data_IF_852782342995
#
_entry.id   IF_852782342995
#
_cell.length_a   1.000
_cell.length_b   1.000
_cell.length_c   1.000
_cell.angle_alpha   90.00
_cell.angle_beta   90.00
_cell.angle_gamma   90.00
#
_symmetry.space_group_name_H-M   'P 1'
#
loop_
_entity.id
_entity.type
_entity.pdbx_description
1 polymer ?
#
# COMPACT_ATOMS: atom_id res chain seq x y z
N UNK A 1 -2.31 108.83 -3.17
CA UNK A 1 -2.03 107.67 -2.95
C UNK A 1 -1.53 107.07 -1.78
N UNK A 2 -2.97 107.12 -0.62
CA UNK A 2 -3.05 107.10 0.35
C UNK A 2 -4.68 106.07 0.39
N UNK A 3 -4.95 105.04 0.26
CA UNK A 3 -6.15 104.77 0.51
C UNK A 3 -6.15 102.67 0.57
N UNK A 4 -4.39 102.60 -0.17
CA UNK A 4 -3.95 101.24 0.01
C UNK A 4 -3.16 100.47 0.88
N UNK A 5 -3.02 101.07 2.03
CA UNK A 5 -2.48 100.86 3.39
C UNK A 5 -3.03 101.06 4.65
N UNK A 6 -4.30 101.46 4.60
CA UNK A 6 -5.00 101.61 5.95
C UNK A 6 -5.95 99.58 5.66
N UNK A 7 -5.97 99.22 4.85
CA UNK A 7 -7.38 98.22 4.93
C UNK A 7 -6.19 96.99 4.97
N UNK A 8 -5.18 96.58 4.75
CA UNK A 8 -4.24 95.87 5.90
C UNK A 8 -4.10 96.10 7.26
N UNK A 9 -3.86 97.11 7.78
CA UNK A 9 -4.30 97.64 9.03
C UNK A 9 -5.45 96.76 10.32
N UNK A 10 -6.42 96.99 9.18
CA UNK A 10 -7.66 96.68 10.21
C UNK A 10 -7.79 94.76 10.03
N UNK A 11 -7.15 94.23 8.97
CA UNK A 11 -7.17 92.79 8.57
C UNK A 11 -5.63 92.50 9.63
N UNK A 12 -4.62 92.81 10.02
CA UNK A 12 -4.01 92.63 10.77
C UNK A 12 -4.48 92.56 12.27
N UNK A 13 -5.02 93.62 12.46
CA UNK A 13 -5.70 93.69 14.08
C UNK A 13 -6.71 93.05 13.93
N UNK A 14 -7.79 92.80 13.62
CA UNK A 14 -8.30 91.55 13.68
C UNK A 14 -8.30 89.93 13.83
N UNK A 15 -6.85 89.91 13.27
CA UNK A 15 -5.79 88.67 13.74
C UNK A 15 -5.48 88.26 14.59
N UNK A 16 -4.74 89.54 15.23
CA UNK A 16 -4.53 89.62 16.36
C UNK A 16 -5.53 89.26 17.61
N UNK A 17 -6.73 89.83 17.46
CA UNK A 17 -6.88 90.16 18.79
C UNK A 17 -7.90 88.64 19.15
N UNK A 18 -8.33 87.61 17.82
CA UNK A 18 -8.55 86.41 18.19
C UNK A 18 -7.74 85.65 18.67
N UNK A 19 -6.27 85.74 18.63
CA UNK A 19 -5.36 85.34 18.81
C UNK A 19 -4.99 85.51 20.73
N UNK A 20 -5.40 86.33 21.09
CA UNK A 20 -5.20 86.93 22.31
C UNK A 20 -6.55 85.93 22.81
N UNK A 21 -7.53 85.90 22.36
CA UNK A 21 -8.68 84.97 23.22
C UNK A 21 -8.71 83.53 22.90
N UNK A 22 -7.57 83.14 22.17
CA UNK A 22 -7.16 81.35 22.33
C UNK A 22 -6.38 81.41 23.09
N UNK A 23 -5.46 82.04 23.68
CA UNK A 23 -4.03 81.76 24.38
C UNK A 23 -4.85 82.09 25.86
N UNK A 24 -5.78 82.34 26.35
CA UNK A 24 -6.21 82.83 27.65
C UNK A 24 -6.63 81.39 28.25
N UNK A 25 -6.83 80.58 27.73
CA UNK A 25 -7.61 79.06 27.81
C UNK A 25 -6.64 77.98 28.25
N UNK A 26 -5.55 78.38 28.52
CA UNK A 26 -4.00 77.43 28.97
C UNK A 26 -3.63 78.56 29.98
N UNK A 27 -3.35 77.43 31.45
CA UNK A 27 -2.59 77.75 32.23
C UNK A 27 -3.05 78.65 33.86
N UNK A 28 -3.09 77.99 34.50
CA UNK A 28 -3.27 78.54 36.36
C UNK A 28 -4.51 78.77 36.74
N UNK A 29 -5.08 78.51 37.29
CA UNK A 29 -4.72 77.81 39.27
C UNK A 29 -4.70 78.45 39.98
N UNK A 30 -6.04 78.41 41.47
CA UNK A 30 -6.52 77.20 42.27
C UNK A 30 -7.80 78.15 43.21
N UNK A 31 -8.25 77.36 44.16
CA UNK A 31 -9.05 76.44 44.32
C UNK A 31 -10.74 77.23 44.55
N UNK A 32 -11.46 76.17 44.83
CA UNK A 32 -12.46 76.53 45.12
C UNK A 32 -13.69 74.98 45.02
N UNK A 33 -13.90 74.49 46.30
CA UNK A 33 -14.57 73.31 46.30
C UNK A 33 -15.58 73.23 45.26
N UNK A 34 -16.64 72.08 44.89
CA UNK A 34 -17.78 71.65 44.38
C UNK A 34 -17.77 72.08 43.64
N UNK A 35 -18.49 70.94 42.16
CA UNK A 35 -19.27 69.78 42.62
C UNK A 35 -18.06 69.15 41.16
N UNK A 36 -17.88 67.64 41.85
CA UNK A 36 -17.59 66.46 41.01
C UNK A 36 -19.04 66.39 40.42
N UNK A 37 -19.00 66.66 39.12
CA UNK A 37 -20.62 65.98 38.34
C UNK A 37 -20.14 64.41 38.83
N UNK A 38 -20.51 63.51 39.33
CA UNK A 38 -20.64 62.00 39.09
C UNK A 38 -21.56 61.75 38.53
N UNK A 39 -20.95 61.20 36.64
CA UNK A 39 -21.42 60.15 36.10
C UNK A 39 -21.48 59.06 36.32
N UNK A 40 -22.72 58.97 37.39
CA UNK A 40 -23.12 58.00 38.15
C UNK A 40 -23.76 57.03 37.51
N UNK A 41 -23.17 56.16 36.99
CA UNK A 41 -23.62 54.70 36.55
C UNK A 41 -22.53 53.99 37.27
N UNK A 42 -23.77 53.01 38.65
CA UNK A 42 -23.32 51.90 38.80
C UNK A 42 -22.29 51.31 39.04
N UNK A 43 -21.85 51.05 40.16
CA UNK A 43 -20.61 50.06 40.34
C UNK A 43 -20.76 48.73 40.93
N UNK A 44 -21.69 48.09 40.80
CA UNK A 44 -21.63 47.01 40.33
C UNK A 44 -22.11 46.24 38.59
N UNK A 45 -22.06 46.99 37.84
CA UNK A 45 -22.28 46.85 36.73
C UNK A 45 -20.73 46.36 35.56
N UNK A 46 -20.19 47.88 36.25
CA UNK A 46 -18.85 47.66 35.91
C UNK A 46 -18.03 46.73 36.32
N UNK A 47 -18.40 46.20 37.55
CA UNK A 47 -17.51 45.09 38.63
C UNK A 47 -17.81 43.44 38.02
N UNK A 48 -19.19 43.82 37.45
CA UNK A 48 -19.74 42.20 36.24
C UNK A 48 -19.37 42.29 34.99
N UNK A 49 -18.43 43.34 34.07
CA UNK A 49 -17.88 43.69 32.98
C UNK A 49 -16.65 43.56 33.24
N UNK A 50 -16.24 43.48 34.12
CA UNK A 50 -14.99 43.42 34.50
C UNK A 50 -14.51 41.42 34.80
N UNK A 51 -15.71 40.97 35.53
CA UNK A 51 -15.79 39.66 35.74
C UNK A 51 -15.89 39.12 34.63
N UNK A 52 -17.19 39.79 34.03
CA UNK A 52 -16.68 38.91 32.66
C UNK A 52 -15.94 38.88 31.60
N UNK A 53 -15.08 39.81 31.57
CA UNK A 53 -13.84 40.43 30.90
C UNK A 53 -12.65 39.06 31.54
N UNK A 54 -12.85 39.28 32.22
CA UNK A 54 -11.90 38.00 33.13
C UNK A 54 -12.29 36.81 32.88
N UNK A 55 -13.47 36.26 33.04
CA UNK A 55 -14.09 34.79 32.80
C UNK A 55 -13.99 34.62 31.62
N UNK A 56 -14.35 35.54 30.17
CA UNK A 56 -13.50 35.65 28.98
C UNK A 56 -12.25 35.07 28.58
N UNK A 57 -11.12 36.12 29.53
CA UNK A 57 -9.73 35.69 29.80
C UNK A 57 -9.35 34.57 29.84
N UNK A 58 -9.76 33.83 30.79
CA UNK A 58 -9.99 32.58 31.01
C UNK A 58 -9.88 31.62 30.40
N UNK A 59 -11.35 31.72 29.98
CA UNK A 59 -11.96 30.55 28.72
C UNK A 59 -11.09 30.75 27.65
N UNK A 60 -10.19 32.25 27.06
CA UNK A 60 -9.53 31.94 26.41
C UNK A 60 -8.19 31.26 26.24
N UNK A 61 -7.68 31.36 27.50
CA UNK A 61 -6.62 30.73 28.05
C UNK A 61 -6.54 29.20 28.19
N UNK A 62 -8.00 28.78 28.51
CA UNK A 62 -8.15 27.67 28.55
C UNK A 62 -8.47 26.93 27.76
N UNK A 63 -9.36 27.29 26.62
CA UNK A 63 -9.19 26.47 25.38
C UNK A 63 -7.97 27.22 24.13
N UNK A 64 -7.09 28.07 25.01
CA UNK A 64 -5.75 27.60 24.00
C UNK A 64 -4.73 26.75 24.69
N UNK A 65 -5.06 26.27 26.00
CA UNK A 65 -4.14 25.14 26.60
C UNK A 65 -5.00 24.02 26.51
N UNK A 66 -6.11 23.83 25.95
CA UNK A 66 -7.09 22.74 25.56
C UNK A 66 -6.53 22.14 23.58
N UNK A 67 -6.35 23.02 23.02
CA UNK A 67 -6.13 23.25 22.01
C UNK A 67 -3.96 22.55 21.83
N UNK A 68 -3.71 23.06 22.43
CA UNK A 68 -2.41 22.76 22.99
C UNK A 68 -2.32 21.50 23.38
N UNK A 69 -2.66 21.23 24.25
CA UNK A 69 -2.94 19.44 25.13
C UNK A 69 -2.86 18.61 24.00
N UNK A 70 -4.37 19.01 22.90
CA UNK A 70 -4.96 18.08 22.02
C UNK A 70 -3.94 17.63 21.04
N UNK A 71 -3.29 18.53 20.91
CA UNK A 71 -2.66 18.77 19.79
C UNK A 71 -1.14 17.76 20.12
N UNK A 72 -0.96 17.84 21.21
CA UNK A 72 0.53 16.73 21.96
C UNK A 72 -0.40 15.79 22.82
N UNK A 73 -1.28 15.42 22.58
CA UNK A 73 -1.82 14.16 22.83
C UNK A 73 -2.25 13.43 21.83
N UNK A 74 -2.88 13.81 20.61
CA UNK A 74 -2.98 12.78 19.66
C UNK A 74 -1.39 12.72 18.63
N UNK A 75 -0.45 13.41 19.04
CA UNK A 75 0.88 13.22 18.89
C UNK A 75 1.19 13.77 17.19
N UNK A 76 0.63 15.13 17.13
CA UNK A 76 0.89 15.86 16.22
C UNK A 76 1.65 17.10 16.12
N UNK A 77 2.94 16.15 15.73
CA UNK A 77 4.45 16.93 15.30
C UNK A 77 4.68 17.78 14.42
N UNK A 78 5.37 18.66 13.90
CA UNK A 78 5.30 19.69 12.81
C UNK A 78 5.97 18.39 12.14
N UNK A 79 6.23 17.10 12.07
CA UNK A 79 6.70 16.46 11.13
C UNK A 79 5.78 15.52 10.41
N UNK A 80 4.32 15.62 11.57
CA UNK A 80 3.20 14.69 11.15
C UNK A 80 2.45 14.42 12.08
N UNK A 81 1.69 13.57 11.72
CA UNK A 81 -0.07 12.40 12.83
C UNK A 81 0.95 11.20 13.37
N UNK A 82 0.79 11.13 14.46
CA UNK A 82 1.83 9.88 14.76
C UNK A 82 2.58 9.36 14.40
N UNK A 83 2.92 8.30 13.52
CA UNK A 83 3.30 6.92 13.15
C UNK A 83 3.53 7.79 11.42
N UNK A 84 2.81 8.69 11.36
CA UNK A 84 2.59 9.02 9.55
C UNK A 84 3.43 10.02 9.48
N UNK A 85 4.48 10.58 8.87
CA UNK A 85 5.03 11.97 8.68
C UNK A 85 4.87 12.25 7.30
N UNK A 86 4.46 13.34 7.10
CA UNK A 86 4.12 14.09 5.88
C UNK A 86 5.79 14.74 5.31
N UNK A 87 6.57 14.57 4.21
CA UNK A 87 7.41 14.70 3.67
C UNK A 87 7.00 15.61 2.14
N UNK A 88 7.61 16.11 1.46
CA UNK A 88 7.58 16.94 0.10
C UNK A 88 7.38 15.78 -0.63
N UNK A 89 7.55 14.82 0.00
CA UNK A 89 7.93 13.59 -1.41
C UNK A 89 6.99 12.88 -1.78
N UNK A 90 5.95 12.61 -0.15
CA UNK A 90 5.17 11.64 -0.04
C UNK A 90 5.08 11.43 1.68
N UNK A 91 4.08 10.54 1.93
CA UNK A 91 3.97 10.01 3.42
C UNK A 91 4.46 9.09 3.85
N UNK A 92 5.29 8.50 5.05
CA UNK A 92 6.26 8.17 5.26
C UNK A 92 5.83 7.94 6.78
N UNK A 93 5.53 6.20 6.73
CA UNK A 93 4.59 6.14 8.11
C UNK A 93 6.02 5.32 8.57
N UNK A 94 6.18 5.34 10.28
CA UNK A 94 7.15 4.77 10.96
C UNK A 94 6.49 4.35 11.85
N UNK A 95 6.40 2.98 11.95
CA UNK A 95 5.93 2.26 12.97
C UNK A 95 4.17 1.30 12.50
N UNK A 96 3.64 1.31 13.31
CA UNK A 96 2.55 0.01 13.16
C UNK A 96 1.44 1.43 13.22
N UNK A 97 0.94 1.22 12.28
CA UNK A 97 -0.73 1.95 11.84
C UNK A 97 -1.99 1.55 11.22
N UNK A 98 -3.34 1.95 11.45
CA UNK A 98 -4.66 1.18 10.99
C UNK A 98 -4.99 2.59 10.52
N UNK A 99 -5.91 1.48 9.29
CA UNK A 99 -6.69 2.81 8.48
C UNK A 99 -7.72 2.41 8.14
N UNK A 100 -8.79 2.99 8.59
CA UNK A 100 -9.76 2.71 8.42
C UNK A 100 -10.41 2.72 6.96
N UNK A 101 -9.80 2.76 6.02
CA UNK A 101 -9.67 3.57 4.49
C UNK A 101 -9.40 2.74 3.68
N UNK A 102 -9.51 2.22 2.92
CA UNK A 102 -8.73 1.96 1.61
C UNK A 102 -7.61 3.12 1.45
N UNK A 103 -6.28 2.55 1.28
CA UNK A 103 -5.50 4.07 0.88
C UNK A 103 -5.01 3.91 -0.64
N UNK A 104 -4.66 4.72 -1.10
CA UNK A 104 -5.11 5.32 -2.36
C UNK A 104 -3.22 5.16 -2.61
N UNK A 105 -2.38 5.21 -3.21
CA UNK A 105 -0.76 5.41 -3.48
C UNK A 105 -0.30 5.04 -5.31
N UNK A 106 0.05 6.00 -5.63
CA UNK A 106 0.72 5.48 -6.79
C UNK A 106 1.97 4.46 -6.67
N UNK A 107 2.66 4.59 -5.73
CA UNK A 107 3.67 3.88 -5.35
C UNK A 107 4.08 3.42 -3.77
N UNK A 108 4.52 2.42 -3.78
CA UNK A 108 4.66 1.82 -2.11
C UNK A 108 5.91 1.19 -2.26
N UNK A 109 6.87 2.13 -1.65
CA UNK A 109 8.71 1.64 -1.57
C UNK A 109 8.95 1.31 0.21
N UNK A 110 9.45 0.39 0.00
CA UNK A 110 10.26 0.24 1.80
C UNK A 110 11.26 1.24 1.75
N UNK A 111 11.74 1.25 3.41
CA UNK A 111 13.04 2.05 3.56
C UNK A 111 14.24 1.09 2.76
N UNK A 112 15.20 2.09 1.98
CA UNK A 112 16.39 1.67 1.74
C UNK A 112 16.57 0.57 2.38
N UNK A 113 17.09 -0.53 1.89
CA UNK A 113 17.81 -2.11 2.58
C UNK A 113 17.05 -2.35 3.54
N UNK A 114 15.96 -2.47 3.67
CA UNK A 114 14.34 -3.19 4.12
C UNK A 114 13.47 -3.69 3.19
N UNK A 115 12.60 -4.76 3.62
CA UNK A 115 11.56 -5.77 3.39
C UNK A 115 10.14 -4.81 3.35
N UNK A 116 9.98 -4.62 2.33
CA UNK A 116 8.18 -4.20 2.21
C UNK A 116 7.55 -5.45 3.37
N UNK A 117 6.83 -5.38 4.45
CA UNK A 117 6.06 -6.39 5.42
C UNK A 117 4.87 -5.94 5.34
N UNK A 118 3.85 -6.07 4.98
CA UNK A 118 2.39 -6.45 4.99
C UNK A 118 1.83 -7.35 5.70
N UNK A 119 1.18 -6.98 7.24
CA UNK A 119 0.93 -8.41 8.20
C UNK A 119 -0.70 -8.08 8.22
N UNK A 120 -1.29 -8.45 8.12
CA UNK A 120 -2.61 -8.86 8.31
C UNK A 120 -3.15 -10.23 8.64
N UNK A 121 -4.15 -9.91 10.41
CA UNK A 121 -4.83 -11.08 10.28
C UNK A 121 -6.25 -11.44 9.61
N UNK A 122 -6.46 -10.92 8.15
CA UNK A 122 -7.16 -10.39 7.22
C UNK A 122 -6.52 -10.62 5.72
N UNK A 123 -7.44 -11.07 4.67
CA UNK A 123 -6.95 -11.09 3.68
C UNK A 123 -6.23 -9.63 3.40
N UNK A 124 -5.27 -9.62 2.41
CA UNK A 124 -4.14 -8.29 1.86
C UNK A 124 -4.31 -7.73 0.57
N UNK A 125 -5.41 -7.39 0.28
CA UNK A 125 -6.08 -7.26 -1.43
C UNK A 125 -5.52 -5.92 -1.81
N UNK A 126 -4.41 -6.09 -2.70
CA UNK A 126 -3.77 -4.87 -3.58
C UNK A 126 -4.29 -4.58 -4.96
N UNK A 127 -4.69 -3.57 -5.30
CA UNK A 127 -5.62 -3.42 -6.22
C UNK A 127 -4.61 -2.06 -7.35
N UNK A 128 -3.67 -2.50 -8.45
CA UNK A 128 -3.56 -1.89 -9.40
C UNK A 128 -4.98 -0.91 -10.45
N UNK A 129 -4.66 0.00 -10.26
CA UNK A 129 -5.95 0.81 -10.74
C UNK A 129 -5.45 1.67 -12.49
N UNK A 130 -5.77 2.16 -13.21
CA UNK A 130 -5.56 2.71 -14.67
C UNK A 130 -5.83 4.26 -13.77
N UNK A 131 -5.56 5.14 -15.10
CA UNK A 131 -5.51 6.53 -14.99
C UNK A 131 -7.20 6.60 -15.02
N UNK A 132 -8.34 6.08 -15.36
CA UNK A 132 -9.76 6.45 -15.13
C UNK A 132 -10.13 6.18 -14.36
N UNK A 133 -9.38 5.25 -12.86
CA UNK A 133 -10.10 4.44 -12.15
C UNK A 133 -10.30 2.82 -12.05
N UNK A 134 -10.12 2.32 -13.68
CA UNK A 134 -10.67 1.26 -13.60
C UNK A 134 -9.50 0.47 -13.10
N UNK A 135 -10.25 -0.78 -12.83
CA UNK A 135 -9.23 -1.66 -11.85
C UNK A 135 -8.38 -2.93 -13.67
N UNK A 136 -7.13 -2.38 -13.17
CA UNK A 136 -6.51 -3.26 -14.02
C UNK A 136 -5.40 -4.65 -13.08
N UNK A 137 -5.62 -4.70 -11.84
CA UNK A 137 -4.91 -6.08 -11.27
C UNK A 137 -5.25 -5.77 -10.13
N UNK A 138 -5.14 -7.24 -9.98
CA UNK A 138 -5.83 -7.70 -8.12
C UNK A 138 -4.85 -8.38 -7.82
N UNK A 139 -4.18 -8.29 -6.67
CA UNK A 139 -3.72 -8.98 -5.72
C UNK A 139 -4.13 -9.32 -4.65
N UNK A 140 -4.51 -10.81 -4.05
CA UNK A 140 -5.16 -10.67 -2.88
C UNK A 140 -4.30 -12.18 -2.65
N UNK A 141 -3.94 -11.89 -0.99
CA UNK A 141 -2.61 -12.64 -0.29
C UNK A 141 -4.28 -13.51 1.01
N UNK A 142 -4.89 -14.23 0.82
CA UNK A 142 -5.49 -14.82 1.99
C UNK A 142 -5.04 -16.11 2.61
N UNK A 143 -5.31 -16.30 3.72
CA UNK A 143 -5.28 -17.76 4.81
C UNK A 143 -4.73 -18.74 4.06
N UNK A 144 -5.54 -19.02 2.87
CA UNK A 144 -5.04 -20.42 2.06
C UNK A 144 -4.39 -20.46 1.17
N UNK A 145 -4.41 -19.29 0.26
CA UNK A 145 -4.14 -19.19 -1.15
C UNK A 145 -3.78 -17.45 -1.63
N UNK A 146 -2.91 -17.16 -2.40
CA UNK A 146 -2.72 -16.12 -3.36
C UNK A 146 -3.38 -16.08 -4.51
N UNK A 147 -3.98 -15.32 -4.93
CA UNK A 147 -5.02 -15.18 -5.84
C UNK A 147 -4.42 -14.09 -6.98
N UNK A 148 -3.95 -14.06 -8.11
CA UNK A 148 -3.55 -12.86 -8.54
C UNK A 148 -4.85 -12.56 -10.23
N UNK A 149 -5.29 -12.18 -10.19
CA UNK A 149 -6.34 -11.20 -11.07
C UNK A 149 -5.50 -10.33 -11.97
N UNK A 150 -4.91 -11.03 -12.83
CA UNK A 150 -3.95 -9.57 -13.72
C UNK A 150 -3.99 -10.05 -15.21
N UNK A 151 -3.84 -9.54 -16.34
CA UNK A 151 -3.25 -9.69 -17.65
C UNK A 151 -1.86 -11.07 -17.81
N UNK A 152 -1.11 -10.34 -16.96
CA UNK A 152 0.57 -11.37 -16.97
C UNK A 152 0.51 -10.95 -15.54
N UNK A 153 1.21 -11.97 -14.79
CA UNK A 153 1.65 -12.16 -13.45
C UNK A 153 3.34 -12.32 -14.19
N UNK A 154 4.63 -11.82 -13.30
CA UNK A 154 5.85 -11.95 -13.20
C UNK A 154 6.67 -11.93 -12.05
N UNK A 155 6.74 -12.63 -11.76
CA UNK A 155 7.66 -13.23 -10.61
C UNK A 155 9.05 -13.01 -10.95
N UNK A 156 9.94 -12.17 -10.57
CA UNK A 156 11.61 -11.93 -10.81
C UNK A 156 12.48 -12.44 -9.67
N UNK A 157 13.75 -12.62 -9.70
CA UNK A 157 14.57 -13.05 -8.18
C UNK A 157 15.10 -11.12 -7.76
N UNK A 158 15.55 -11.62 -6.70
CA UNK A 158 15.78 -10.30 -5.99
C UNK A 158 16.38 -9.03 -6.28
N UNK A 159 17.39 -9.85 -7.17
CA UNK A 159 18.71 -8.81 -8.24
C UNK A 159 17.88 -8.30 -9.49
N UNK A 160 16.32 -8.61 -9.91
CA UNK A 160 15.61 -7.91 -10.97
C UNK A 160 16.09 -8.41 -11.91
N UNK A 161 17.45 -9.12 -12.08
CA UNK A 161 17.76 -9.97 -13.69
C UNK A 161 16.96 -10.69 -14.11
N UNK A 162 16.50 -11.77 -13.70
CA UNK A 162 16.59 -13.38 -13.81
C UNK A 162 14.55 -13.38 -13.19
N UNK A 163 13.76 -13.99 -14.64
CA UNK A 163 12.05 -13.94 -14.51
C UNK A 163 12.49 -15.54 -13.76
N UNK A 164 11.47 -16.05 -12.90
CA UNK A 164 11.69 -17.31 -11.96
C UNK A 164 10.24 -17.67 -12.19
N UNK A 165 8.97 -16.93 -12.68
CA UNK A 165 7.47 -17.08 -13.05
C UNK A 165 6.83 -16.24 -13.75
N UNK A 166 6.46 -16.79 -14.89
CA UNK A 166 5.32 -15.96 -15.70
C UNK A 166 4.11 -16.78 -16.10
N UNK A 167 3.16 -16.04 -15.94
CA UNK A 167 1.68 -16.28 -16.28
C UNK A 167 1.20 -15.64 -16.79
N UNK A 168 0.54 -16.02 -18.22
CA UNK A 168 -0.16 -14.76 -18.98
C UNK A 168 -1.63 -15.69 -19.07
N UNK A 169 -2.24 -15.33 -20.46
CA UNK A 169 -3.48 -15.90 -20.86
C UNK A 169 -2.92 -16.81 -22.33
N UNK A 170 -1.84 -17.05 -22.70
CA UNK A 170 -1.19 -17.96 -23.47
C UNK A 170 -0.31 -19.06 -22.93
N UNK A 171 0.02 -18.56 -22.12
CA UNK A 171 1.27 -19.33 -21.45
C UNK A 171 1.64 -19.50 -19.80
N UNK A 172 2.06 -20.58 -19.58
CA UNK A 172 2.98 -20.44 -18.15
C UNK A 172 4.27 -20.80 -18.25
N UNK A 173 4.78 -19.96 -17.88
CA UNK A 173 6.74 -20.13 -17.80
C UNK A 173 7.20 -20.35 -16.60
N UNK A 174 8.09 -21.29 -16.17
CA UNK A 174 8.46 -21.24 -15.08
C UNK A 174 10.07 -21.63 -15.44
N UNK A 175 10.82 -20.54 -14.87
CA UNK A 175 12.11 -21.01 -15.32
C UNK A 175 13.41 -20.75 -13.96
N UNK A 176 12.65 -21.54 -12.85
CA UNK A 176 13.55 -21.95 -11.51
C UNK A 176 14.11 -22.90 -11.88
N UNK A 177 14.92 -23.23 -10.81
CA UNK A 177 15.87 -24.63 -11.00
C UNK A 177 15.04 -25.65 -10.45
N UNK A 178 14.37 -25.50 -9.49
CA UNK A 178 13.47 -26.41 -9.23
C UNK A 178 11.92 -26.29 -9.24
N UNK A 179 11.23 -26.66 -10.00
CA UNK A 179 9.85 -26.77 -9.63
C UNK A 179 9.35 -28.16 -8.94
N UNK A 180 8.40 -28.04 -7.55
CA UNK A 180 8.30 -29.39 -6.86
C UNK A 180 6.81 -29.39 -6.57
N UNK A 181 5.63 -30.16 -7.30
CA UNK A 181 4.54 -30.16 -7.03
C UNK A 181 3.90 -30.87 -5.46
N UNK A 182 3.67 -30.59 -4.68
CA UNK A 182 3.67 -30.61 -2.94
C UNK A 182 2.14 -31.32 -3.15
N UNK A 183 1.37 -31.30 -3.84
CA UNK A 183 -0.30 -31.49 -3.31
C UNK A 183 -0.54 -33.03 -3.66
N UNK A 184 -1.26 -33.45 -3.05
CA UNK A 184 -1.69 -34.80 -2.96
C UNK A 184 -2.51 -35.64 -4.22
N UNK A 185 -2.85 -34.50 -4.92
CA UNK A 185 -3.71 -34.77 -6.25
C UNK A 185 -2.44 -35.26 -7.06
N UNK A 186 -1.21 -34.60 -6.97
CA UNK A 186 -0.35 -33.74 -8.56
C UNK A 186 -0.31 -33.11 -9.26
N UNK A 187 0.00 -33.36 -10.12
CA UNK A 187 0.09 -32.36 -11.22
C UNK A 187 -1.06 -32.75 -12.39
N UNK A 188 -2.12 -32.11 -12.75
CA UNK A 188 -2.80 -32.81 -14.06
C UNK A 188 -2.20 -32.07 -15.78
N UNK A 189 -2.12 -32.47 -16.61
CA UNK A 189 -1.04 -31.99 -17.70
C UNK A 189 -2.08 -32.43 -19.09
N UNK A 190 -3.06 -31.55 -19.54
CA UNK A 190 -3.88 -31.41 -20.65
C UNK A 190 -3.32 -31.98 -21.61
N UNK A 191 -2.33 -31.75 -21.78
CA UNK A 191 -1.44 -31.60 -23.14
C UNK A 191 -0.17 -32.56 -23.39
N UNK A 192 0.51 -32.41 -23.93
CA UNK A 192 2.08 -33.28 -24.18
C UNK A 192 3.19 -32.39 -23.26
N UNK A 193 3.60 -33.28 -22.88
CA UNK A 193 4.86 -33.18 -21.66
C UNK A 193 6.23 -33.24 -22.08
N UNK A 194 6.69 -32.70 -22.67
CA UNK A 194 8.53 -32.80 -23.02
C UNK A 194 9.37 -32.55 -21.66
N UNK A 195 10.16 -33.94 -21.72
CA UNK A 195 10.89 -33.98 -20.69
C UNK A 195 12.16 -34.86 -20.80
N UNK A 196 13.60 -34.65 -20.99
CA UNK A 196 14.52 -35.37 -20.85
C UNK A 196 14.62 -36.69 -20.01
N UNK A 197 13.98 -36.84 -18.87
CA UNK A 197 14.04 -37.81 -18.04
C UNK A 197 12.47 -38.06 -17.37
N UNK A 198 12.33 -39.22 -17.22
CA UNK A 198 11.25 -39.15 -15.91
C UNK A 198 11.67 -40.72 -15.79
N UNK A 199 12.01 -40.00 -14.14
CA UNK A 199 12.42 -41.04 -12.75
C UNK A 199 11.30 -40.66 -11.55
N UNK A 200 11.11 -42.02 -11.38
CA UNK A 200 10.70 -41.89 -9.70
C UNK A 200 11.72 -41.94 -8.52
N UNK A 201 11.04 -41.89 -6.95
CA UNK A 201 12.09 -41.31 -5.97
C UNK A 201 12.62 -42.89 -5.93
N UNK A 202 14.09 -42.80 -5.47
CA UNK A 202 14.46 -43.96 -4.71
C UNK A 202 13.88 -44.80 -3.55
N UNK A 203 13.54 -46.15 -3.90
CA UNK A 203 12.75 -47.36 -3.52
C UNK A 203 10.91 -46.65 -4.12
N UNK A 204 10.65 -46.09 -4.96
CA UNK A 204 9.78 -46.36 -5.41
C UNK A 204 9.26 -46.54 -6.72
N UNK A 205 8.14 -47.40 -7.09
CA UNK A 205 7.96 -47.78 -8.54
C UNK A 205 7.70 -46.34 -9.46
N UNK A 206 8.08 -46.31 -10.59
CA UNK A 206 7.80 -45.26 -11.68
C UNK A 206 6.60 -46.22 -12.33
N UNK A 207 5.41 -45.83 -11.93
CA UNK A 207 4.43 -46.10 -12.32
C UNK A 207 3.89 -45.80 -13.90
N UNK A 208 3.56 -45.81 -14.85
CA UNK A 208 2.95 -45.28 -16.06
C UNK A 208 1.74 -46.40 -16.38
N UNK A 209 0.58 -45.58 -16.00
CA UNK A 209 -0.51 -46.65 -16.12
C UNK A 209 -1.59 -45.74 -17.20
N UNK A 210 -2.51 -46.62 -17.86
CA UNK A 210 -3.89 -46.03 -18.22
C UNK A 210 -4.98 -46.77 -18.51
N UNK A 211 -5.85 -46.43 -17.08
CA UNK A 211 -6.74 -46.97 -16.63
C UNK A 211 -7.95 -47.86 -17.45
N UNK A 212 -8.03 -46.42 -18.46
CA UNK A 212 -9.46 -46.31 -19.13
C UNK A 212 -9.16 -46.07 -20.50
N UNK A 213 -8.15 -46.15 -20.88
CA UNK A 213 -7.18 -46.47 -22.58
C UNK A 213 -6.26 -46.88 -22.49
N UNK A 214 -4.86 -46.94 -23.57
CA UNK A 214 -3.86 -47.27 -24.06
C UNK A 214 -2.61 -46.30 -23.41
N UNK A 215 -1.76 -46.93 -23.00
CA UNK A 215 -0.48 -46.79 -22.71
C UNK A 215 0.33 -47.11 -24.39
N UNK A 216 0.42 -46.39 -25.00
CA UNK A 216 1.74 -46.19 -25.81
C UNK A 216 3.32 -45.70 -25.87
N UNK A 217 3.84 -46.36 -26.39
CA UNK A 217 5.73 -46.12 -25.90
C UNK A 217 6.02 -46.05 -27.54
N UNK A 218 6.84 -45.00 -28.20
CA UNK A 218 6.95 -45.36 -29.72
C UNK A 218 8.28 -44.28 -29.41
N UNK A 219 9.31 -44.49 -30.38
CA UNK A 219 10.67 -44.08 -30.23
C UNK A 219 11.27 -44.25 -31.60
N UNK A 220 11.92 -42.94 -32.13
CA UNK A 220 12.32 -43.00 -33.67
C UNK A 220 13.50 -44.20 -33.90
N UNK A 221 14.47 -43.95 -32.86
CA UNK A 221 15.51 -45.00 -32.77
C UNK A 221 15.19 -46.85 -31.76
N UNK A 222 14.01 -46.73 -31.90
CA UNK A 222 13.86 -48.01 -30.98
C UNK A 222 13.41 -47.70 -29.60
N UNK A 223 13.04 -48.48 -28.70
CA UNK A 223 12.62 -48.39 -27.46
C UNK A 223 13.01 -49.94 -26.74
N UNK A 224 13.93 -49.39 -25.81
CA UNK A 224 14.97 -50.14 -24.95
C UNK A 224 14.17 -50.52 -23.81
N UNK A 225 13.60 -51.85 -23.49
CA UNK A 225 13.33 -51.78 -22.14
C UNK A 225 14.20 -52.62 -21.18
N UNK A 226 14.97 -52.61 -20.63
CA UNK A 226 15.83 -53.47 -19.14
C UNK A 226 15.41 -53.26 -18.13
N UNK A 227 15.38 -54.46 -17.33
CA UNK A 227 15.65 -54.13 -15.91
C UNK A 227 16.57 -54.92 -15.36
N UNK A 228 17.68 -53.59 -14.29
CA UNK A 228 18.59 -53.90 -14.25
C UNK A 228 19.05 -54.64 -12.88
N UNK A 229 18.18 -54.74 -12.30
CA UNK A 229 17.88 -55.94 -10.78
C UNK A 229 16.11 -56.47 -11.40
N UNK A 230 16.24 -57.85 -11.46
CA UNK A 230 15.19 -58.70 -11.39
C UNK A 230 14.49 -58.82 -12.88
N UNK A 231 13.59 -60.08 -13.30
CA UNK A 231 12.63 -59.61 -14.36
C UNK A 231 11.98 -59.15 -14.54
N UNK A 232 12.06 -58.44 -16.22
CA UNK A 232 11.08 -57.94 -16.79
C UNK A 232 9.85 -58.98 -17.39
N UNK A 233 8.46 -58.36 -16.44
CA UNK A 233 7.11 -59.55 -16.69
C UNK A 233 6.29 -58.55 -17.21
N UNK A 234 6.25 -59.37 -18.18
CA UNK A 234 4.83 -58.73 -19.35
C UNK A 234 3.73 -59.73 -18.94
N UNK A 235 3.04 -58.97 -18.81
CA UNK A 235 1.14 -59.69 -18.72
C UNK A 235 0.23 -58.83 -19.44
N UNK A 236 -0.57 -60.31 -19.94
CA UNK A 236 -1.69 -59.17 -20.63
C UNK A 236 -2.89 -60.39 -20.53
N UNK A 237 -4.05 -59.68 -19.91
CA UNK A 237 -5.16 -59.68 -19.89
C UNK A 237 -6.14 -60.87 -21.19
N UNK A 238 -5.75 -60.48 -21.84
CA UNK A 238 -6.21 -60.87 -23.57
C UNK A 238 -4.96 -61.18 -23.78
N UNK A 239 -5.22 -60.92 -25.64
CA UNK A 239 -4.04 -61.39 -26.35
C UNK A 239 -2.29 -60.17 -26.00
N UNK A 240 -1.41 -61.20 -26.02
CA UNK A 240 -0.18 -60.57 -26.44
C UNK A 240 0.70 -61.09 -27.71
N UNK A 241 0.94 -59.51 -28.14
CA UNK A 241 1.32 -60.06 -29.73
C UNK A 241 2.65 -59.01 -30.08
N UNK A 242 3.80 -59.85 -30.35
CA UNK A 242 4.72 -59.58 -30.55
C UNK A 242 5.27 -59.66 -32.03
N UNK A 243 5.25 -58.41 -32.66
CA UNK A 243 5.45 -58.52 -34.07
C UNK A 243 6.63 -57.09 -34.81
N UNK A 244 7.65 -58.29 -35.78
CA UNK A 244 8.44 -56.92 -35.76
C UNK A 244 8.34 -57.29 -37.69
N UNK A 245 8.01 -56.26 -38.09
CA UNK A 245 7.80 -55.80 -39.46
C UNK A 245 8.85 -56.12 -40.50
N UNK A 246 10.30 -55.50 -39.92
CA UNK A 246 11.74 -55.84 -40.77
C UNK A 246 12.26 -56.47 -40.23
N UNK A 247 12.36 -56.90 -39.14
CA UNK A 247 13.40 -57.43 -37.95
C UNK A 247 13.09 -59.19 -37.84
N UNK A 248 14.18 -59.38 -36.89
CA UNK A 248 14.09 -61.05 -36.27
C UNK A 248 13.25 -60.69 -35.03
N UNK A 249 12.62 -61.25 -34.54
CA UNK A 249 12.62 -62.03 -33.05
C UNK A 249 13.16 -62.78 -32.62
N UNK A 250 14.36 -62.17 -32.23
CA UNK A 250 15.21 -63.15 -31.13
C UNK A 250 14.85 -63.56 -29.96
N UNK A 251 14.92 -64.69 -29.17
CA UNK A 251 14.86 -65.10 -28.03
C UNK A 251 16.00 -65.83 -27.50
N UNK A 252 16.52 -65.75 -26.30
CA UNK A 252 17.47 -66.61 -25.76
C UNK A 252 16.76 -67.29 -25.18
N UNK A 253 16.10 -67.24 -23.80
CA UNK A 253 15.15 -68.17 -22.73
C UNK A 253 13.66 -67.45 -23.03
N UNK A 254 12.68 -68.29 -23.38
CA UNK A 254 11.23 -67.64 -23.23
C UNK A 254 10.53 -68.91 -22.08
N UNK A 255 10.27 -68.14 -20.99
CA UNK A 255 9.40 -68.91 -20.64
C UNK A 255 7.48 -68.23 -19.97
N UNK A 256 6.81 -68.98 -20.39
CA UNK A 256 5.38 -69.11 -20.94
C UNK A 256 4.94 -69.44 -19.71
N UNK A 257 4.08 -69.18 -19.24
CA UNK A 257 3.66 -69.53 -17.84
C UNK A 257 1.53 -69.12 -18.10
N UNK A 258 1.09 -69.72 -17.67
CA UNK A 258 -0.07 -69.26 -18.09
C UNK A 258 -0.97 -69.46 -16.35
N UNK A 259 -1.03 -67.85 -16.56
CA UNK A 259 -1.52 -67.97 -15.08
C UNK A 259 -3.55 -67.89 -14.94
N UNK A 260 -3.58 -69.40 -14.46
CA UNK A 260 -5.43 -69.85 -14.37
C UNK A 260 -5.67 -68.81 -12.63
N UNK A 261 -6.13 -68.28 -12.58
CA UNK A 261 -6.85 -67.61 -11.41
C UNK A 261 -7.94 -68.02 -11.47
#
# INVERSE_FOLDING_TARGET
MEQSATLDIETLKITQEQFILASQSLHLQRPGCDAVYPVGLYGWRKRCLYFFLLLLLVTMIVNMALTVWIIKVMNFSVDGMGNLHLNQDGIRLEGISEFLLPLYVNEIQSRKDSLLVLRSEKNVTLNARNNHGQLTGQLTVGPEAVEAQCQRLEVRSRDGGRLLFTADEEEVIMTTEKFTVTGSEGAVFGHSVETPLIQARASEDLKLESPTRTLTMEAPRGVEVSAANGPLKVSGRKDLQLESTEGEISAVSLHLSRCVY
#
